data_IF_161302673801
#
_entry.id   IF_161302673801
#
_cell.length_a   1.000
_cell.length_b   1.000
_cell.length_c   1.000
_cell.angle_alpha   90.00
_cell.angle_beta   90.00
_cell.angle_gamma   90.00
#
_symmetry.space_group_name_H-M   'P 1'
#
loop_
_entity.id
_entity.type
_entity.pdbx_description
1 polymer ?
#
# COMPACT_ATOMS: atom_id res chain seq x y z
N UNK A 1 -37.44 46.90 45.10
CA UNK A 1 -37.19 47.89 45.78
C UNK A 1 -36.49 48.97 45.14
N UNK A 2 -36.31 50.35 45.46
CA UNK A 2 -35.35 51.73 45.48
C UNK A 2 -34.33 51.19 44.66
N UNK A 3 -33.51 51.93 43.90
CA UNK A 3 -34.38 52.84 42.89
C UNK A 3 -33.13 54.15 42.49
N UNK A 4 -33.86 54.99 41.34
CA UNK A 4 -33.25 56.09 41.02
C UNK A 4 -31.73 56.27 40.31
N UNK A 5 -31.22 57.00 39.87
CA UNK A 5 -31.30 58.40 38.84
C UNK A 5 -30.21 58.80 38.28
N UNK A 6 -30.36 59.88 37.34
CA UNK A 6 -30.70 60.57 36.19
C UNK A 6 -30.32 60.93 34.97
N UNK A 7 -31.29 60.98 34.00
CA UNK A 7 -30.85 62.35 32.69
C UNK A 7 -29.96 62.99 33.10
N UNK A 8 -28.81 64.02 32.09
CA UNK A 8 -29.19 63.73 30.73
C UNK A 8 -29.34 64.79 30.33
N UNK A 9 -28.85 64.99 29.16
CA UNK A 9 -29.26 66.22 27.69
C UNK A 9 -29.18 66.10 26.29
N UNK A 10 -29.78 66.09 25.91
CA UNK A 10 -29.59 66.12 24.16
C UNK A 10 -30.00 68.41 23.90
N UNK A 11 -29.76 68.68 22.88
CA UNK A 11 -29.68 68.48 21.66
C UNK A 11 -29.06 69.31 20.45
N UNK A 12 -28.50 68.63 19.21
CA UNK A 12 -28.76 69.57 17.73
C UNK A 12 -28.68 68.48 16.76
N UNK A 13 -29.57 69.06 15.73
CA UNK A 13 -29.69 68.52 14.61
C UNK A 13 -29.57 69.39 13.16
N UNK A 14 -28.88 68.94 12.39
CA UNK A 14 -29.56 69.86 10.94
C UNK A 14 -29.31 68.40 9.61
N UNK A 15 -29.93 68.02 8.45
CA UNK A 15 -30.02 68.40 7.08
C UNK A 15 -29.47 67.05 6.97
N UNK A 16 -30.30 66.12 6.17
CA UNK A 16 -31.22 65.76 5.16
C UNK A 16 -31.34 66.70 4.38
N UNK A 17 -31.75 66.36 3.03
CA UNK A 17 -32.57 65.52 2.60
C UNK A 17 -31.71 65.02 0.80
N UNK A 18 -32.46 64.21 0.20
CA UNK A 18 -32.56 64.16 -1.22
C UNK A 18 -31.41 63.70 -2.10
N UNK A 19 -31.57 62.71 -3.32
CA UNK A 19 -32.57 61.84 -3.99
C UNK A 19 -32.10 60.59 -4.61
N UNK A 20 -33.22 60.12 -5.35
CA UNK A 20 -33.21 59.57 -6.74
C UNK A 20 -33.31 60.07 -7.91
N UNK A 21 -32.75 59.64 -8.76
CA UNK A 21 -33.38 59.16 -9.92
C UNK A 21 -32.47 58.30 -11.12
N UNK A 22 -32.94 57.38 -12.33
CA UNK A 22 -32.70 56.97 -13.07
C UNK A 22 -32.38 57.94 -14.56
N UNK A 23 -31.30 56.80 -15.19
CA UNK A 23 -31.29 56.37 -16.82
C UNK A 23 -30.73 55.65 -17.40
N UNK A 24 -31.41 55.08 -18.71
CA UNK A 24 -30.67 54.31 -19.70
C UNK A 24 -31.57 54.82 -20.98
N UNK A 25 -30.87 54.30 -22.52
CA UNK A 25 -30.07 52.99 -22.76
C UNK A 25 -29.45 53.88 -23.72
N UNK A 26 -28.60 52.83 -25.05
CA UNK A 26 -27.96 52.84 -26.46
C UNK A 26 -27.08 53.89 -26.43
N UNK A 27 -26.23 53.20 -27.22
CA UNK A 27 -25.86 52.45 -28.84
C UNK A 27 -24.79 51.89 -29.10
N UNK A 28 -24.21 51.65 -30.49
CA UNK A 28 -24.88 50.91 -31.80
C UNK A 28 -23.72 50.17 -32.27
N UNK A 29 -23.77 49.81 -33.33
CA UNK A 29 -22.25 49.47 -33.94
C UNK A 29 -22.02 49.96 -35.59
N UNK A 30 -20.92 49.26 -36.68
CA UNK A 30 -21.15 48.62 -37.48
C UNK A 30 -19.60 47.78 -37.51
N UNK A 31 -19.76 46.69 -38.26
CA UNK A 31 -20.36 45.62 -39.48
C UNK A 31 -19.23 45.70 -40.73
N UNK A 32 -18.76 44.99 -41.12
CA UNK A 32 -19.05 43.16 -41.71
C UNK A 32 -18.14 42.26 -40.88
N UNK A 33 -17.91 40.77 -40.55
CA UNK A 33 -18.31 39.82 -41.37
C UNK A 33 -17.78 38.97 -42.66
N UNK A 34 -18.50 37.99 -43.16
CA UNK A 34 -17.93 36.84 -44.14
C UNK A 34 -16.67 36.06 -43.64
N UNK A 35 -16.70 34.28 -44.18
CA UNK A 35 -18.15 33.78 -44.61
C UNK A 35 -17.46 32.33 -44.34
N UNK A 36 -18.59 31.30 -43.88
CA UNK A 36 -19.20 30.62 -44.25
C UNK A 36 -19.26 28.56 -43.54
N UNK A 37 -19.98 28.02 -43.31
CA UNK A 37 -20.10 26.52 -43.60
C UNK A 37 -20.43 26.10 -44.76
N UNK A 38 -20.50 24.44 -44.64
CA UNK A 38 -20.71 23.67 -43.90
C UNK A 38 -20.39 22.27 -44.24
N UNK A 39 -20.03 21.04 -43.33
CA UNK A 39 -20.57 19.39 -43.76
C UNK A 39 -20.70 18.87 -42.48
N UNK A 40 -21.13 17.63 -42.70
CA UNK A 40 -21.49 16.99 -41.56
C UNK A 40 -21.21 15.34 -41.20
N UNK A 41 -21.69 14.94 -39.57
CA UNK A 41 -21.96 13.83 -39.47
C UNK A 41 -20.91 12.28 -39.35
N UNK A 42 -20.33 12.00 -38.08
CA UNK A 42 -21.24 10.43 -37.49
C UNK A 42 -20.37 10.69 -35.87
N UNK A 43 -21.02 9.67 -35.54
CA UNK A 43 -20.11 9.02 -34.23
C UNK A 43 -19.78 8.13 -34.32
N UNK A 44 -18.81 7.35 -33.29
CA UNK A 44 -18.70 6.17 -32.57
C UNK A 44 -17.42 6.67 -31.88
N UNK A 45 -17.46 6.23 -30.62
CA UNK A 45 -17.35 5.15 -29.54
C UNK A 45 -15.68 4.59 -29.31
N UNK A 46 -15.80 4.13 -28.20
CA UNK A 46 -14.29 3.57 -27.70
C UNK A 46 -13.20 4.06 -27.82
N UNK A 47 -12.68 5.01 -26.89
CA UNK A 47 -11.54 5.21 -26.41
C UNK A 47 -10.95 4.22 -25.48
N UNK A 48 -9.71 3.69 -25.92
CA UNK A 48 -9.39 3.07 -25.02
C UNK A 48 -8.09 3.62 -24.65
N UNK A 49 -8.97 3.22 -23.25
CA UNK A 49 -7.32 4.19 -21.84
C UNK A 49 -6.30 3.04 -21.93
N UNK A 50 -5.45 3.41 -22.92
CA UNK A 50 -4.26 2.99 -23.20
C UNK A 50 -3.50 3.30 -21.10
N UNK A 51 -3.24 1.94 -20.15
CA UNK A 51 -2.52 2.33 -19.50
C UNK A 51 -1.04 2.73 -19.76
N UNK A 52 -0.38 3.94 -19.60
CA UNK A 52 1.22 4.50 -19.99
C UNK A 52 1.93 3.74 -19.28
N UNK A 53 2.50 2.63 -19.17
CA UNK A 53 3.67 2.19 -18.64
C UNK A 53 5.13 2.80 -19.01
N UNK A 54 4.79 4.07 -18.45
CA UNK A 54 6.18 4.86 -19.15
C UNK A 54 7.42 4.23 -18.66
N UNK A 55 8.10 4.10 -20.06
CA UNK A 55 9.13 3.66 -19.68
C UNK A 55 10.28 3.85 -18.90
N UNK A 56 10.19 1.97 -18.50
CA UNK A 56 10.76 1.99 -17.14
C UNK A 56 12.25 1.32 -17.60
N UNK A 57 13.32 2.88 -18.05
CA UNK A 57 14.89 2.90 -18.67
C UNK A 57 15.47 1.81 -17.19
N UNK A 58 16.25 0.83 -17.18
CA UNK A 58 17.05 -0.22 -16.27
C UNK A 58 17.92 0.80 -15.88
N UNK A 59 17.58 0.92 -14.34
CA UNK A 59 19.10 1.62 -13.83
C UNK A 59 20.01 0.41 -14.03
N UNK A 60 20.79 0.61 -14.54
CA UNK A 60 22.07 -0.18 -14.60
C UNK A 60 22.70 0.12 -12.78
N UNK A 61 22.22 -0.80 -11.94
CA UNK A 61 22.57 -0.95 -10.89
C UNK A 61 23.94 -1.82 -10.75
N UNK A 62 25.52 -1.38 -10.61
CA UNK A 62 26.48 -2.00 -10.49
C UNK A 62 26.46 -3.23 -10.02
N UNK A 63 27.24 -4.43 -11.37
CA UNK A 63 26.77 -5.84 -11.20
C UNK A 63 27.27 -6.37 -9.88
N UNK A 64 26.43 -6.95 -9.00
CA UNK A 64 26.83 -7.57 -7.91
C UNK A 64 27.56 -8.92 -7.98
N UNK A 65 28.85 -8.52 -7.79
CA UNK A 65 29.94 -9.62 -8.70
C UNK A 65 29.38 -10.77 -7.86
N UNK A 66 28.54 -11.96 -8.58
CA UNK A 66 28.43 -12.97 -8.17
C UNK A 66 29.28 -14.05 -8.01
N UNK A 67 30.55 -14.31 -7.35
CA UNK A 67 31.10 -15.26 -7.11
C UNK A 67 30.59 -16.07 -7.49
N UNK A 68 31.11 -17.32 -8.50
CA UNK A 68 30.25 -18.48 -8.90
C UNK A 68 30.51 -19.66 -7.92
N UNK A 69 31.60 -19.39 -7.08
CA UNK A 69 32.01 -20.62 -5.77
C UNK A 69 30.86 -20.52 -5.06
N UNK A 70 30.68 -19.35 -4.50
CA UNK A 70 29.36 -18.71 -3.38
C UNK A 70 28.23 -19.68 -3.93
N UNK A 71 27.55 -18.89 -5.11
CA UNK A 71 26.47 -19.85 -5.21
C UNK A 71 26.20 -21.10 -5.41
N UNK A 72 27.53 -21.94 -6.03
CA UNK A 72 27.74 -23.46 -5.87
C UNK A 72 27.76 -23.82 -4.78
N UNK A 73 28.51 -23.29 -3.60
CA UNK A 73 28.44 -23.64 -1.87
C UNK A 73 27.41 -23.64 -1.90
N UNK A 74 26.64 -22.42 -1.45
CA UNK A 74 25.03 -22.70 -1.41
C UNK A 74 24.18 -23.48 -2.06
N UNK A 75 24.38 -23.51 -3.02
CA UNK A 75 22.94 -24.37 -3.48
C UNK A 75 23.39 -25.77 -3.06
N UNK A 76 24.69 -26.30 -2.53
CA UNK A 76 25.42 -27.78 -2.50
C UNK A 76 24.77 -27.54 -0.62
N UNK A 77 24.75 -26.85 0.16
CA UNK A 77 24.78 -26.45 1.43
C UNK A 77 23.35 -26.68 1.61
N UNK A 78 22.45 -25.94 1.00
CA UNK A 78 20.87 -25.64 0.55
C UNK A 78 20.60 -27.34 0.52
N UNK A 79 20.88 -27.87 -0.50
CA UNK A 79 20.32 -29.43 -0.90
C UNK A 79 20.74 -30.35 0.38
N UNK A 80 22.02 -30.32 0.89
CA UNK A 80 22.21 -31.15 1.62
C UNK A 80 21.39 -31.08 3.21
N UNK A 81 21.39 -29.74 3.44
CA UNK A 81 20.30 -29.25 4.84
C UNK A 81 18.96 -29.69 4.29
N UNK A 82 18.38 -29.62 3.63
CA UNK A 82 17.15 -30.32 2.97
C UNK A 82 17.20 -31.68 3.46
N UNK A 83 18.14 -32.54 3.09
CA UNK A 83 18.32 -33.64 2.83
C UNK A 83 18.44 -34.55 4.81
N UNK A 84 18.92 -33.12 5.27
CA UNK A 84 19.64 -33.68 7.06
C UNK A 84 18.46 -33.41 7.85
N UNK A 85 17.41 -32.02 7.89
CA UNK A 85 17.39 -31.24 8.88
C UNK A 85 15.38 -31.83 8.80
N UNK A 86 14.82 -32.44 9.71
CA UNK A 86 13.70 -32.44 9.85
C UNK A 86 12.66 -30.91 9.81
N UNK A 87 12.03 -31.03 8.64
CA UNK A 87 11.21 -29.52 9.07
C UNK A 87 10.06 -29.33 9.87
N UNK A 88 9.54 -30.57 10.49
CA UNK A 88 8.83 -30.83 11.37
C UNK A 88 9.29 -30.32 12.89
N UNK A 89 10.94 -30.93 13.09
CA UNK A 89 10.84 -30.29 14.25
C UNK A 89 11.68 -29.22 14.81
N UNK A 90 12.91 -28.29 13.32
CA UNK A 90 12.68 -27.22 13.17
C UNK A 90 11.39 -26.63 13.82
N UNK A 91 10.06 -26.70 12.82
CA UNK A 91 9.15 -26.01 13.26
C UNK A 91 8.19 -26.46 14.86
N UNK A 92 9.07 -27.52 15.81
CA UNK A 92 8.28 -27.47 16.59
C UNK A 92 9.17 -27.23 18.28
N UNK A 93 10.47 -26.04 17.38
CA UNK A 93 11.09 -25.42 18.46
C UNK A 93 10.56 -23.62 18.16
N UNK A 94 11.28 -23.05 19.21
CA UNK A 94 10.98 -21.17 19.06
C UNK A 94 12.36 -20.91 17.69
N UNK A 95 12.40 -19.82 17.24
CA UNK A 95 12.79 -19.36 16.37
C UNK A 95 14.16 -19.39 16.44
N UNK A 96 14.56 -18.53 17.74
CA UNK A 96 15.98 -18.47 17.93
C UNK A 96 16.93 -20.06 18.22
N UNK A 97 16.57 -20.67 18.57
CA UNK A 97 16.87 -21.99 18.60
C UNK A 97 16.97 -23.00 17.29
N UNK A 98 15.62 -22.63 16.40
CA UNK A 98 15.74 -23.27 14.97
C UNK A 98 16.96 -22.63 14.27
N UNK A 99 17.18 -21.59 14.56
CA UNK A 99 17.83 -20.38 13.39
C UNK A 99 19.21 -21.17 14.04
N UNK A 100 19.41 -21.55 14.99
CA UNK A 100 20.47 -22.37 16.12
C UNK A 100 20.95 -23.86 14.91
N UNK A 101 20.23 -23.96 15.14
CA UNK A 101 20.10 -25.57 14.62
C UNK A 101 20.30 -25.73 13.10
N UNK A 102 20.13 -24.82 12.33
CA UNK A 102 19.87 -24.51 10.83
C UNK A 102 21.65 -23.42 10.65
N UNK A 103 22.08 -22.50 11.34
CA UNK A 103 23.53 -22.14 11.50
C UNK A 103 24.78 -23.07 12.21
N UNK A 104 24.22 -24.72 13.03
CA UNK A 104 25.09 -25.17 13.44
C UNK A 104 25.21 -26.49 12.04
N UNK A 105 24.23 -27.02 11.46
CA UNK A 105 24.11 -27.47 10.54
C UNK A 105 24.97 -27.31 9.28
N UNK A 106 24.74 -25.62 9.03
CA UNK A 106 25.40 -25.18 7.91
C UNK A 106 27.13 -25.45 8.46
N UNK A 107 27.63 -25.02 9.28
CA UNK A 107 28.97 -25.03 9.61
C UNK A 107 29.60 -26.67 9.06
N UNK A 108 28.66 -27.44 10.00
CA UNK A 108 28.78 -29.14 9.60
C UNK A 108 29.44 -29.70 8.20
N UNK A 109 27.95 -28.99 7.04
CA UNK A 109 27.80 -29.44 5.65
C UNK A 109 29.00 -28.61 5.29
N UNK A 110 29.84 -27.22 5.74
CA UNK A 110 30.39 -26.72 5.26
C UNK A 110 31.52 -27.22 5.42
N UNK A 111 32.07 -27.88 6.48
CA UNK A 111 33.79 -28.70 7.01
C UNK A 111 33.68 -29.88 5.90
N UNK A 112 32.04 -30.71 6.26
CA UNK A 112 32.49 -32.07 5.49
C UNK A 112 32.46 -32.05 4.43
N UNK A 113 32.04 -31.03 3.42
CA UNK A 113 32.20 -30.78 2.10
C UNK A 113 33.52 -30.51 1.67
N UNK A 114 34.05 -29.90 2.42
CA UNK A 114 35.66 -29.39 2.42
C UNK A 114 34.97 -27.90 1.42
N UNK A 115 34.41 -26.85 1.93
CA UNK A 115 33.93 -25.62 0.89
C UNK A 115 34.58 -24.89 1.41
N UNK A 116 35.48 -24.05 0.30
CA UNK A 116 35.88 -22.90 0.76
C UNK A 116 35.03 -21.85 0.93
N UNK A 117 34.66 -21.50 2.54
CA UNK A 117 33.79 -20.37 2.81
C UNK A 117 34.27 -19.63 3.98
N UNK A 118 34.46 -18.56 3.84
CA UNK A 118 34.43 -17.61 5.11
C UNK A 118 33.83 -17.54 5.99
N UNK A 119 34.13 -17.18 7.61
CA UNK A 119 33.00 -17.39 8.56
C UNK A 119 31.90 -16.55 8.14
N UNK A 120 32.13 -15.15 7.14
CA UNK A 120 31.37 -14.74 6.82
C UNK A 120 30.44 -15.25 5.78
N UNK A 121 30.51 -15.50 5.15
CA UNK A 121 29.96 -16.18 3.99
C UNK A 121 29.27 -17.32 4.46
N UNK A 122 29.69 -18.07 5.30
CA UNK A 122 28.77 -19.01 6.17
C UNK A 122 27.47 -18.76 7.12
N UNK A 123 28.21 -17.45 7.61
CA UNK A 123 26.59 -16.86 8.69
C UNK A 123 25.72 -16.30 7.65
N UNK A 124 25.99 -16.11 6.31
CA UNK A 124 25.20 -15.22 5.38
C UNK A 124 24.10 -16.17 4.62
N UNK A 125 25.15 -17.37 4.22
CA UNK A 125 24.13 -18.83 4.00
C UNK A 125 23.42 -19.46 5.16
N UNK A 126 23.80 -19.40 6.53
CA UNK A 126 23.03 -19.33 7.65
C UNK A 126 22.03 -19.11 7.62
N UNK A 127 21.63 -17.58 7.45
CA UNK A 127 20.51 -16.49 7.41
C UNK A 127 19.39 -17.41 6.26
N UNK A 128 20.33 -16.65 5.18
CA UNK A 128 19.71 -17.00 3.63
C UNK A 128 18.88 -19.02 4.19
N UNK A 129 19.63 -19.71 4.31
CA UNK A 129 18.96 -20.66 4.58
C UNK A 129 17.54 -20.84 5.60
N UNK A 130 18.31 -20.35 6.65
CA UNK A 130 16.84 -20.66 7.68
C UNK A 130 15.75 -19.42 7.41
N UNK A 131 15.49 -18.72 6.56
CA UNK A 131 14.49 -17.42 6.17
C UNK A 131 14.10 -18.33 4.52
N UNK A 132 14.75 -19.15 3.86
CA UNK A 132 14.38 -19.73 3.50
C UNK A 132 13.18 -21.13 4.12
N UNK A 133 13.72 -21.05 4.49
CA UNK A 133 13.27 -22.79 5.62
C UNK A 133 12.45 -22.47 6.53
N UNK A 134 12.56 -21.28 7.28
CA UNK A 134 11.55 -20.61 8.53
C UNK A 134 10.50 -19.90 8.13
N UNK A 135 11.36 -18.57 7.30
CA UNK A 135 10.42 -17.51 6.97
C UNK A 135 9.92 -17.32 5.22
N UNK A 136 9.93 -16.03 5.13
CA UNK A 136 9.37 -16.16 3.86
C UNK A 136 10.42 -15.93 2.71
N UNK A 137 11.90 -16.42 2.93
CA UNK A 137 12.71 -16.67 1.87
C UNK A 137 13.49 -15.15 1.56
N UNK A 138 13.30 -15.04 0.20
CA UNK A 138 14.24 -13.80 -0.59
C UNK A 138 13.17 -12.87 -0.01
N UNK A 139 12.16 -13.07 0.23
CA UNK A 139 11.40 -12.01 0.45
C UNK A 139 11.35 -11.20 1.72
N UNK A 140 11.96 -11.68 2.76
CA UNK A 140 12.16 -10.98 3.91
C UNK A 140 12.82 -9.65 3.88
N UNK A 141 13.94 -9.16 3.19
CA UNK A 141 14.80 -7.90 3.47
C UNK A 141 13.17 -7.09 2.68
N UNK A 142 12.47 -7.61 2.12
CA UNK A 142 11.46 -6.29 1.11
C UNK A 142 10.34 -6.22 2.18
N UNK A 143 9.99 -7.59 2.92
CA UNK A 143 8.90 -7.23 4.19
C UNK A 143 9.34 -6.14 5.56
N UNK A 144 10.59 -6.14 5.32
CA UNK A 144 11.24 -5.77 6.55
C UNK A 144 11.34 -4.00 6.36
N UNK A 145 11.04 -3.60 5.08
CA UNK A 145 11.37 -2.43 4.49
C UNK A 145 10.38 -1.61 4.35
N UNK A 146 9.86 -0.64 5.48
CA UNK A 146 8.79 0.46 5.50
C UNK A 146 8.70 1.37 5.00
N UNK A 147 9.69 1.23 3.78
CA UNK A 147 9.57 1.99 2.62
C UNK A 147 8.74 2.03 1.05
N UNK A 148 8.76 0.17 1.53
CA UNK A 148 7.70 -0.23 0.22
C UNK A 148 6.06 -0.06 0.50
N UNK A 149 5.36 0.54 -0.70
CA UNK A 149 3.89 0.64 -0.74
C UNK A 149 3.99 -1.23 -1.43
N UNK A 150 4.39 -1.33 -1.96
CA UNK A 150 3.51 -3.17 -3.05
C UNK A 150 5.22 -3.67 -3.42
N UNK A 151 4.85 -5.48 -3.51
CA UNK A 151 5.96 -6.06 -3.66
C UNK A 151 4.99 -6.59 -5.05
N UNK A 152 5.62 -6.33 -5.95
CA UNK A 152 5.04 -7.41 -7.39
C UNK A 152 6.01 -9.15 -7.54
N UNK A 153 5.36 -9.60 -7.46
CA UNK A 153 6.60 -10.77 -8.28
C UNK A 153 5.90 -11.72 -9.42
N UNK A 154 6.28 -11.36 -10.24
CA UNK A 154 6.33 -12.19 -11.70
C UNK A 154 7.34 -12.91 -12.40
N UNK A 155 6.70 -14.47 -11.62
CA UNK A 155 7.92 -15.43 -11.64
C UNK A 155 9.48 -15.23 -11.08
N UNK A 156 9.83 -16.41 -10.74
CA UNK A 156 11.00 -16.45 -10.03
C UNK A 156 12.54 -15.54 -10.37
N UNK A 157 12.35 -14.76 -11.54
CA UNK A 157 13.91 -13.76 -11.98
C UNK A 157 13.47 -12.65 -11.69
N UNK A 158 12.43 -12.44 -11.75
CA UNK A 158 11.43 -10.65 -11.55
C UNK A 158 10.71 -10.39 -10.64
N UNK A 159 11.28 -9.58 -9.70
CA UNK A 159 10.67 -8.93 -8.63
C UNK A 159 10.71 -7.74 -9.17
N UNK A 160 9.69 -6.44 -9.04
CA UNK A 160 9.12 -5.01 -8.50
C UNK A 160 9.06 -4.59 -7.36
N UNK A 161 9.38 -3.59 -6.95
CA UNK A 161 8.59 -3.32 -5.55
C UNK A 161 8.19 -1.67 -5.92
N UNK A 162 7.15 -1.04 -4.95
CA UNK A 162 6.26 0.49 -5.58
C UNK A 162 7.47 1.33 -4.21
N UNK A 163 8.42 1.75 -4.42
CA UNK A 163 8.81 2.67 -3.47
C UNK A 163 8.70 4.41 -3.89
N UNK A 164 7.97 5.26 -2.86
CA UNK A 164 8.13 6.37 -3.00
C UNK A 164 6.84 7.01 -4.26
N UNK A 165 5.78 5.86 -4.33
CA UNK A 165 4.65 6.50 -5.95
C UNK A 165 5.78 5.86 -6.84
N UNK A 166 6.86 4.84 -7.56
CA UNK A 166 7.39 4.52 -8.26
C UNK A 166 7.93 3.68 -8.22
N UNK A 167 7.32 2.41 -9.45
CA UNK A 167 8.19 1.03 -9.73
C UNK A 167 9.14 1.31 -9.82
N UNK A 168 9.97 0.08 -9.14
CA UNK A 168 11.86 -0.30 -9.64
C UNK A 168 11.73 -1.51 -9.37
N UNK A 169 13.09 -2.33 -9.85
CA UNK A 169 13.12 -3.37 -10.06
C UNK A 169 13.64 -3.61 -9.03
N UNK A 170 13.71 -5.18 -8.21
CA UNK A 170 13.85 -5.71 -7.20
C UNK A 170 15.33 -6.26 -7.58
N UNK A 171 16.19 -6.72 -6.76
CA UNK A 171 17.71 -7.79 -7.12
C UNK A 171 17.55 -8.72 -6.17
N UNK A 172 16.34 -9.16 -5.23
CA UNK A 172 15.80 -10.49 -4.98
C UNK A 172 15.46 -11.41 -6.19
N UNK A 173 15.97 -12.70 -5.95
CA UNK A 173 15.59 -13.74 -6.71
C UNK A 173 15.13 -15.15 -6.08
N UNK A 174 14.51 -16.20 -6.84
CA UNK A 174 14.20 -17.33 -6.10
C UNK A 174 15.17 -17.90 -6.87
N UNK A 175 15.31 -19.63 -6.13
CA UNK A 175 15.92 -20.23 -6.83
C UNK A 175 15.48 -20.93 -8.17
N UNK A 176 14.24 -21.32 -8.08
CA UNK A 176 13.15 -21.70 -9.05
C UNK A 176 11.73 -21.43 -8.74
N UNK A 177 10.88 -21.85 -10.34
CA UNK A 177 9.34 -21.71 -10.11
C UNK A 177 8.82 -22.10 -8.50
N UNK A 178 9.40 -23.62 -8.29
CA UNK A 178 8.88 -24.47 -7.63
C UNK A 178 8.66 -23.78 -5.76
N UNK A 179 10.32 -22.86 -5.63
CA UNK A 179 10.58 -22.69 -4.22
C UNK A 179 9.44 -21.33 -4.16
N UNK A 180 9.39 -20.54 -5.52
CA UNK A 180 8.23 -19.38 -5.38
C UNK A 180 6.84 -19.82 -5.00
N UNK A 181 6.18 -21.30 -5.10
CA UNK A 181 5.10 -21.65 -5.39
C UNK A 181 5.45 -22.13 -3.94
N UNK A 182 6.10 -22.53 -3.05
CA UNK A 182 6.29 -23.07 -1.91
C UNK A 182 6.32 -22.07 -1.17
N UNK A 183 6.68 -20.79 -0.98
CA UNK A 183 6.77 -19.37 -0.77
C UNK A 183 5.27 -19.10 -0.28
N UNK A 184 4.54 -18.80 -1.36
CA UNK A 184 3.19 -18.40 -1.83
C UNK A 184 2.47 -19.03 -0.93
N UNK A 185 2.29 -20.69 -0.91
CA UNK A 185 1.83 -22.05 -0.27
C UNK A 185 2.35 -21.07 1.69
N UNK A 186 3.20 -21.05 1.70
CA UNK A 186 3.44 -21.11 3.43
C UNK A 186 2.84 -19.70 3.91
N UNK A 187 2.71 -18.65 2.70
CA UNK A 187 2.27 -17.12 2.96
C UNK A 187 0.83 -17.03 2.81
N UNK A 188 0.27 -17.91 2.10
CA UNK A 188 -1.43 -17.95 2.60
C UNK A 188 -2.11 -19.40 3.55
N UNK A 189 -0.35 -20.12 3.81
CA UNK A 189 -1.02 -21.38 4.71
C UNK A 189 -0.97 -21.11 5.89
N UNK A 190 0.20 -19.55 6.39
CA UNK A 190 -0.03 -19.08 7.73
C UNK A 190 -1.30 -18.29 8.09
N UNK A 191 -1.96 -18.18 7.27
CA UNK A 191 -3.84 -17.21 7.26
C UNK A 191 -4.82 -18.21 7.35
N UNK A 192 -4.59 -19.45 7.56
CA UNK A 192 -5.94 -20.31 7.09
C UNK A 192 -6.39 -20.81 5.89
N UNK A 193 -5.14 -20.43 4.48
CA UNK A 193 -5.91 -20.22 3.67
C UNK A 193 -5.02 -21.36 2.50
N UNK A 194 -5.26 -21.40 1.26
CA UNK A 194 -4.57 -22.65 0.60
C UNK A 194 -4.49 -22.11 -0.56
N UNK A 195 -3.20 -22.73 -1.57
CA UNK A 195 -3.05 -22.56 -3.27
C UNK A 195 -2.46 -23.59 -3.48
N UNK A 196 -2.88 -24.24 -4.74
CA UNK A 196 -2.58 -25.41 -5.14
C UNK A 196 -3.37 -25.53 -6.32
N UNK A 197 -2.79 -26.82 -7.12
CA UNK A 197 -3.34 -27.21 -8.29
C UNK A 197 -5.05 -27.12 -8.89
N UNK A 198 -5.66 -27.36 -7.67
CA UNK A 198 -7.10 -27.28 -7.36
C UNK A 198 -7.84 -25.56 -7.53
N UNK A 199 -6.63 -24.90 -6.34
CA UNK A 199 -7.24 -23.81 -6.11
C UNK A 199 -6.17 -22.95 -6.68
N UNK A 200 -6.03 -22.69 -7.83
CA UNK A 200 -4.90 -22.01 -8.37
C UNK A 200 -4.87 -20.42 -8.31
N UNK A 201 -5.38 -19.67 -7.46
CA UNK A 201 -5.58 -18.37 -7.32
C UNK A 201 -6.29 -18.48 -6.13
N UNK A 202 -5.32 -17.36 -4.73
CA UNK A 202 -5.93 -17.16 -3.56
C UNK A 202 -5.34 -15.24 -3.12
N UNK A 203 -6.47 -14.88 -2.78
CA UNK A 203 -6.98 -13.85 -1.91
C UNK A 203 -6.44 -13.59 -0.41
N UNK A 204 -5.86 -13.17 0.21
CA UNK A 204 -5.17 -13.67 1.35
C UNK A 204 -4.97 -12.15 2.18
N UNK A 205 -5.23 -11.81 3.36
CA UNK A 205 -5.02 -10.53 4.32
C UNK A 205 -3.72 -11.20 5.48
N UNK A 206 -2.30 -10.72 5.46
CA UNK A 206 -1.68 -11.11 6.85
C UNK A 206 -1.27 -10.53 7.83
N UNK A 207 -0.82 -10.88 8.71
CA UNK A 207 -1.21 -10.62 10.24
C UNK A 207 -1.10 -8.62 10.62
N UNK A 208 -0.58 -8.45 9.82
CA UNK A 208 0.74 -6.73 9.65
C UNK A 208 -0.77 -5.99 9.33
N UNK A 209 -1.67 -6.70 8.67
CA UNK A 209 -2.69 -6.29 8.02
C UNK A 209 -2.71 -6.21 6.57
N UNK A 210 -1.44 -6.24 6.12
CA UNK A 210 -1.07 -6.14 4.14
C UNK A 210 -2.03 -7.38 3.69
N UNK A 211 -2.20 -7.26 2.38
CA UNK A 211 -3.08 -7.33 1.57
C UNK A 211 -2.14 -8.94 0.06
N UNK A 212 -2.51 -9.91 -0.16
CA UNK A 212 -1.47 -10.56 -0.64
C UNK A 212 -2.71 -11.47 -1.74
N UNK A 213 -2.34 -11.61 -2.92
CA UNK A 213 -3.01 -12.08 -3.96
C UNK A 213 -1.67 -13.29 -4.68
N UNK A 214 -2.19 -14.31 -4.49
CA UNK A 214 -1.04 -15.27 -5.12
C UNK A 214 -1.50 -15.98 -6.19
N UNK A 215 -0.97 -16.18 -7.70
CA UNK A 215 -1.04 -17.36 -9.12
C UNK A 215 -0.28 -18.08 -9.30
N UNK A 216 -0.70 -19.35 -9.12
CA UNK A 216 0.48 -20.25 -9.62
C UNK A 216 -0.01 -20.83 -11.05
N UNK A 217 0.83 -22.02 -11.25
CA UNK A 217 0.23 -22.40 -12.24
C UNK A 217 -0.56 -23.52 -12.19
N UNK A 218 -1.78 -24.04 -13.14
CA UNK A 218 -1.68 -23.67 -14.36
C UNK A 218 -2.18 -22.64 -14.90
N UNK A 219 -2.45 -21.19 -13.98
CA UNK A 219 -2.87 -20.14 -14.48
C UNK A 219 -2.26 -19.30 -14.36
N UNK A 220 -1.22 -18.97 -13.82
CA UNK A 220 0.00 -18.29 -13.87
C UNK A 220 0.87 -19.19 -15.24
N UNK A 221 1.03 -19.28 -16.06
CA UNK A 221 1.46 -19.30 -17.48
C UNK A 221 3.28 -19.34 -17.12
N UNK A 222 3.64 -18.40 -17.04
CA UNK A 222 4.99 -18.38 -17.26
C UNK A 222 5.80 -18.41 -16.00
N UNK A 223 5.20 -19.17 -15.01
CA UNK A 223 5.25 -19.35 -13.54
C UNK A 223 5.00 -18.32 -12.66
N UNK A 224 4.84 -18.66 -11.50
CA UNK A 224 3.83 -17.63 -10.23
C UNK A 224 4.31 -16.80 -10.02
N UNK A 225 3.00 -15.90 -9.33
CA UNK A 225 2.90 -14.61 -9.28
C UNK A 225 2.63 -14.38 -7.81
N UNK A 226 3.08 -13.20 -7.01
CA UNK A 226 3.03 -12.76 -5.79
C UNK A 226 2.84 -11.01 -6.31
N UNK A 227 1.91 -10.83 -5.44
CA UNK A 227 1.66 -8.59 -5.30
C UNK A 227 1.18 -9.40 -3.57
N UNK A 228 1.82 -8.70 -2.78
CA UNK A 228 1.94 -8.27 -1.54
C UNK A 228 1.51 -6.60 -1.70
N UNK A 229 0.83 -6.23 -1.00
CA UNK A 229 0.36 -5.00 -0.88
C UNK A 229 0.47 -4.75 0.41
N UNK A 230 1.42 -3.73 0.76
CA UNK A 230 2.13 -3.96 2.40
C UNK A 230 1.08 -2.78 3.33
N UNK A 231 0.48 -3.17 4.38
CA UNK A 231 0.12 -2.19 5.17
C UNK A 231 0.86 -1.17 5.46
N UNK A 232 0.57 0.25 5.27
CA UNK A 232 1.50 1.18 5.29
C UNK A 232 0.90 1.28 6.73
N UNK A 233 2.09 1.77 7.55
CA UNK A 233 1.84 2.51 9.03
C UNK A 233 1.71 3.62 9.11
N UNK A 234 1.88 4.79 7.74
CA UNK A 234 1.72 6.13 7.83
C UNK A 234 -0.06 6.74 8.17
N UNK A 235 0.37 6.69 9.51
CA UNK A 235 -0.98 7.47 10.39
C UNK A 235 -0.60 9.66 9.97
N UNK A 236 -0.26 9.48 8.51
CA UNK A 236 -0.20 10.98 8.62
C UNK A 236 -1.48 11.62 8.90
N UNK A 237 -1.31 13.42 9.18
CA UNK A 237 -2.18 14.16 9.91
C UNK A 237 -2.61 15.17 9.61
N UNK A 238 -3.60 16.07 9.15
CA UNK A 238 -3.64 17.54 8.81
C UNK A 238 -2.64 18.28 9.03
N UNK A 239 -1.43 18.48 9.71
CA UNK A 239 -0.23 18.88 10.00
C UNK A 239 0.93 18.83 8.53
N UNK A 240 0.64 17.04 8.57
CA UNK A 240 1.44 16.86 7.26
C UNK A 240 0.93 17.42 6.05
N UNK A 241 -0.31 17.17 5.97
CA UNK A 241 -1.00 17.66 4.53
C UNK A 241 -0.98 18.68 4.16
N UNK A 242 -0.75 19.89 5.47
CA UNK A 242 -0.43 20.89 5.37
C UNK A 242 1.23 21.49 4.77
N UNK A 243 1.98 20.66 4.98
CA UNK A 243 3.49 20.84 5.52
C UNK A 243 3.66 20.27 3.96
N UNK A 244 3.21 19.38 3.38
CA UNK A 244 3.16 18.72 1.70
C UNK A 244 2.79 19.91 0.71
N UNK A 245 1.99 20.96 1.50
CA UNK A 245 1.38 21.69 0.53
C UNK A 245 -0.26 21.24 -0.13
N UNK A 246 -0.71 19.88 0.15
CA UNK A 246 -1.55 19.15 -0.26
C UNK A 246 -3.10 20.36 0.71
N UNK A 247 -2.93 20.65 1.63
CA UNK A 247 -3.96 20.97 2.22
C UNK A 247 -3.29 22.88 2.66
N UNK A 248 -4.43 23.75 2.75
CA UNK A 248 -4.46 25.39 3.32
C UNK A 248 -4.17 24.95 5.03
N UNK A 249 -3.42 25.86 5.75
CA UNK A 249 -4.28 25.80 7.27
C UNK A 249 -5.94 25.67 7.58
N UNK A 250 -6.19 27.13 6.65
CA UNK A 250 -7.57 26.99 6.79
C UNK A 250 -8.56 25.85 5.69
N UNK A 251 -8.46 25.09 5.38
CA UNK A 251 -8.84 23.90 4.52
C UNK A 251 -8.45 22.98 5.69
N UNK A 252 -7.03 22.60 6.84
CA UNK A 252 -7.37 21.96 8.04
C UNK A 252 -8.01 22.01 8.85
N UNK A 253 -8.47 23.68 9.04
CA UNK A 253 -9.26 23.95 10.33
C UNK A 253 -10.92 23.67 9.99
N UNK A 254 -10.96 23.83 8.47
CA UNK A 254 -12.53 23.09 8.15
C UNK A 254 -12.84 21.72 8.13
N UNK A 255 -11.26 21.01 7.93
CA UNK A 255 -11.55 19.82 8.55
C UNK A 255 -12.05 19.02 9.67
N UNK A 256 -11.12 19.74 10.70
CA UNK A 256 -11.22 19.60 12.58
C UNK A 256 -12.16 20.15 13.03
N UNK A 257 -13.20 21.03 12.04
CA UNK A 257 -14.95 21.41 12.08
C UNK A 257 -15.19 20.47 12.04
N UNK A 258 -14.98 19.53 10.57
CA UNK A 258 -16.00 18.33 10.34
C UNK A 258 -16.09 17.40 11.04
N UNK A 259 -14.43 16.73 11.27
CA UNK A 259 -14.79 15.58 12.24
C UNK A 259 -15.25 15.82 13.56
N UNK A 260 -15.25 17.06 14.12
CA UNK A 260 -15.97 17.40 15.54
C UNK A 260 -17.71 17.51 15.23
N UNK A 261 -18.20 17.94 14.46
CA UNK A 261 -19.36 18.13 14.10
C UNK A 261 -20.55 17.40 13.65
N UNK A 262 -19.98 15.68 13.17
CA UNK A 262 -20.91 14.93 13.16
C UNK A 262 -21.54 15.36 11.56
N UNK A 263 -20.80 15.48 10.48
CA UNK A 263 -21.69 15.95 9.28
C UNK A 263 -21.29 14.81 8.67
N UNK A 264 -22.34 14.64 7.65
CA UNK A 264 -22.41 13.77 6.66
C UNK A 264 -21.39 14.00 5.42
N UNK A 265 -20.48 13.13 5.28
CA UNK A 265 -19.31 13.99 4.47
C UNK A 265 -18.77 12.82 3.32
N UNK A 266 -18.21 13.50 2.04
CA UNK A 266 -17.94 12.60 0.86
C UNK A 266 -16.70 12.76 0.45
N UNK A 267 -15.97 11.88 0.71
CA UNK A 267 -14.14 12.13 0.34
C UNK A 267 -14.12 11.93 -1.48
N UNK A 268 -14.18 12.51 -2.78
CA UNK A 268 -14.34 11.91 -3.59
C UNK A 268 -12.81 12.43 -4.18
N UNK A 269 -12.39 11.84 -5.26
CA UNK A 269 -11.60 11.91 -6.52
C UNK A 269 -10.71 10.32 -7.08
N UNK A 270 -9.98 10.58 -8.16
CA UNK A 270 -9.27 9.79 -8.68
C UNK A 270 -8.83 8.70 -7.62
N UNK A 271 -8.54 7.31 -8.56
CA UNK A 271 -7.59 6.32 -8.04
C UNK A 271 -6.09 6.98 -7.88
N UNK A 272 -5.53 6.78 -6.31
CA UNK A 272 -4.75 7.24 -6.39
C UNK A 272 -4.40 8.66 -5.63
N UNK A 273 -5.30 9.22 -5.40
CA UNK A 273 -5.44 10.71 -5.05
C UNK A 273 -5.55 11.31 -3.87
N UNK A 274 -5.35 10.23 -2.86
CA UNK A 274 -4.96 10.13 -1.23
C UNK A 274 -6.53 10.37 -0.41
N UNK A 275 -7.77 9.89 -0.95
CA UNK A 275 -8.87 9.53 -0.39
C UNK A 275 -8.71 9.09 0.51
N UNK A 276 -8.08 8.10 0.94
CA UNK A 276 -8.49 7.30 2.68
C UNK A 276 -7.30 7.64 3.32
N UNK A 277 -6.35 8.04 2.91
CA UNK A 277 -5.45 9.37 3.52
C UNK A 277 -6.60 10.35 4.27
N UNK A 278 -7.17 10.97 3.65
CA UNK A 278 -7.80 12.17 4.03
C UNK A 278 -8.81 12.13 4.86
N UNK A 279 -9.51 10.91 4.31
CA UNK A 279 -10.39 10.10 5.31
C UNK A 279 -9.99 10.08 6.89
N UNK A 280 -8.42 9.53 6.38
CA UNK A 280 -7.81 8.76 7.97
C UNK A 280 -7.37 10.01 8.39
N UNK A 281 -6.92 11.27 8.19
CA UNK A 281 -6.73 12.62 8.93
C UNK A 281 -7.80 12.80 9.42
N UNK A 282 -8.85 13.01 8.79
CA UNK A 282 -10.38 13.63 9.13
C UNK A 282 -10.70 13.04 10.58
N UNK A 283 -10.71 11.29 10.63
CA UNK A 283 -11.14 10.71 11.52
C UNK A 283 -10.56 11.16 12.66
N UNK A 284 -9.00 11.14 12.94
CA UNK A 284 -8.28 12.10 14.16
C UNK A 284 -9.43 12.97 14.94
N UNK A 285 -10.07 13.29 14.45
CA UNK A 285 -10.99 14.74 14.87
C UNK A 285 -12.69 14.46 15.73
N UNK A 286 -12.95 13.17 15.41
CA UNK A 286 -14.14 12.37 16.07
C UNK A 286 -14.07 12.21 17.09
N UNK A 287 -15.36 12.49 18.26
CA UNK A 287 -14.66 12.61 19.94
C UNK A 287 -14.46 11.31 20.19
N UNK A 288 -13.84 11.15 21.24
CA UNK A 288 -13.21 9.64 22.02
C UNK A 288 -14.55 9.17 22.66
N UNK A 289 -15.53 9.55 22.77
CA UNK A 289 -16.81 9.01 23.46
C UNK A 289 -17.67 8.51 22.04
N UNK A 290 -17.05 9.02 21.11
CA UNK A 290 -17.76 8.26 20.15
C UNK A 290 -17.76 6.82 19.40
N UNK A 291 -19.15 5.72 19.52
CA UNK A 291 -18.89 4.41 18.61
C UNK A 291 -18.47 4.67 17.13
N UNK A 292 -17.52 4.47 16.63
CA UNK A 292 -17.53 4.21 15.45
C UNK A 292 -17.93 3.31 14.91
N UNK A 293 -18.34 2.71 13.44
CA UNK A 293 -18.22 1.52 13.06
C UNK A 293 -17.51 1.71 11.49
N UNK A 294 -16.86 1.06 10.93
CA UNK A 294 -16.47 1.15 9.73
C UNK A 294 -16.85 -0.18 8.64
N UNK A 295 -17.06 0.03 7.63
CA UNK A 295 -17.39 -1.55 6.65
C UNK A 295 -16.51 -1.03 5.67
N UNK A 296 -15.52 -1.76 5.54
CA UNK A 296 -14.58 -1.84 4.42
C UNK A 296 -14.84 -2.37 3.29
N UNK A 297 -14.34 -2.99 2.11
CA UNK A 297 -13.78 -3.48 1.14
C UNK A 297 -12.52 -4.90 1.51
N UNK A 298 -11.28 -3.99 1.82
CA UNK A 298 -10.61 -4.08 2.91
C UNK A 298 -10.12 -3.42 3.79
N UNK A 299 -10.02 -3.40 4.77
CA UNK A 299 -9.74 -2.21 5.86
C UNK A 299 -8.13 -1.80 6.03
N UNK A 300 -8.85 -0.50 5.76
CA UNK A 300 -7.69 0.85 5.55
C UNK A 300 -7.49 1.75 6.24
N UNK A 301 -8.28 2.01 7.33
CA UNK A 301 -8.53 3.27 8.23
C UNK A 301 -7.76 2.56 9.45
N UNK A 302 -7.53 3.59 10.14
CA UNK A 302 -6.45 3.62 11.44
C UNK A 302 -7.04 4.40 12.23
N UNK A 303 -8.31 4.16 12.92
CA UNK A 303 -8.73 5.25 14.12
C UNK A 303 -8.59 4.89 15.67
N UNK A 304 -7.88 5.72 15.93
CA UNK A 304 -7.41 6.33 17.05
C UNK A 304 -8.65 6.52 18.50
N UNK A 305 -9.92 6.24 18.44
CA UNK A 305 -10.48 6.20 19.16
C UNK A 305 -10.83 5.03 19.84
N UNK A 306 -10.88 4.88 21.22
CA UNK A 306 -11.11 3.34 21.62
C UNK A 306 -12.51 2.40 21.96
N UNK A 307 -13.51 2.84 21.00
CA UNK A 307 -14.75 2.48 20.97
C UNK A 307 -14.92 1.83 18.89
N UNK A 308 -13.99 1.31 18.78
CA UNK A 308 -14.11 1.23 17.13
C UNK A 308 -14.78 -0.21 17.08
N UNK A 309 -15.42 -0.48 15.87
CA UNK A 309 -15.75 -1.40 15.21
C UNK A 309 -15.26 -2.01 13.77
N UNK A 310 -13.89 -2.39 13.16
CA UNK A 310 -13.97 -2.55 12.19
C UNK A 310 -14.97 -3.76 11.64
N UNK A 311 -15.54 -3.66 10.43
CA UNK A 311 -16.04 -4.45 9.36
C UNK A 311 -15.30 -4.59 8.18
N UNK A 312 -15.03 -6.26 7.92
CA UNK A 312 -13.91 -6.18 6.66
C UNK A 312 -15.69 -7.00 5.41
N UNK A 313 -15.27 -6.24 4.52
CA UNK A 313 -16.04 -7.43 3.46
C UNK A 313 -15.82 -8.96 3.45
N UNK A 314 -16.59 -9.89 2.95
CA UNK A 314 -15.96 -11.51 2.88
C UNK A 314 -16.54 -11.17 1.35
N UNK A 315 -15.61 -11.47 0.49
CA UNK A 315 -16.10 -12.41 -0.74
C UNK A 315 -16.56 -13.59 -0.49
N UNK A 316 -17.30 -14.37 -1.75
CA UNK A 316 -17.96 -15.61 -1.38
C UNK A 316 -17.33 -16.41 -1.18
N UNK A 317 -17.70 -17.42 -0.70
CA UNK A 317 -16.69 -18.85 -0.97
C UNK A 317 -16.91 -19.42 -2.39
N UNK A 318 -15.69 -20.62 -2.10
CA UNK A 318 -15.86 -21.55 -3.62
C UNK A 318 -17.05 -21.83 -4.17
N UNK A 319 -18.26 -21.75 -3.34
CA UNK A 319 -19.41 -22.19 -3.31
C UNK A 319 -20.33 -21.15 -4.16
N UNK A 320 -19.79 -20.06 -3.98
CA UNK A 320 -20.69 -18.50 -4.21
C UNK A 320 -21.45 -18.42 -2.90
N UNK A 321 -21.43 -18.43 -2.38
CA UNK A 321 -21.57 -18.22 -0.78
C UNK A 321 -20.98 -17.45 0.07
N UNK A 322 -21.83 -16.28 0.32
CA UNK A 322 -21.00 -15.64 1.44
C UNK A 322 -21.54 -14.15 1.36
#
# INVERSE_FOLDING_TARGET
>A
MFGKKKAGSAPKASTAVEKEEKEKPESKKPVEKKQAEPTAKKEKTTASTSFDFGEIAPKEEAPVVKNPRIEQARNRIWKDLRESLDIKSLAAMDMDSARGEIATAVKEITRFRTLDLSDSEQVQIARECADDMLGFGPLEPLLERDDISDIMINGPDTTFIEVNGKIEKASIKFRDNAHLVTIAQRIVGAIGRRVDESSPICDARLMDGSRVNAIIPPLAVDGATLTIRKFKKDSLTLDDLVGFGAATPECAKLIMAIGRSRLNCLISGGTGSGKTTMLNCLTRYIDQGERIITCEDACELQLQQPHVVRLETRPPNLEGIG
#
